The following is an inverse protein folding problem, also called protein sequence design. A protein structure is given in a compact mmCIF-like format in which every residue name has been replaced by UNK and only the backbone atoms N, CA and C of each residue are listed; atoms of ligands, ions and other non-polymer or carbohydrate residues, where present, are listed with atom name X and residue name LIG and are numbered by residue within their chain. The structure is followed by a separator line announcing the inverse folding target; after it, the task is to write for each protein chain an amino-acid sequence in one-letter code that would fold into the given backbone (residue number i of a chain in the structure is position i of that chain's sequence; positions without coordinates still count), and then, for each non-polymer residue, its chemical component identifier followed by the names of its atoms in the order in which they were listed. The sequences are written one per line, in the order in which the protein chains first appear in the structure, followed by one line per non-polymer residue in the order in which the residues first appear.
data_IF_006516431505
#
_entry.id   IF_006516431505
#
_cell.length_a   1.000
_cell.length_b   1.000
_cell.length_c   1.000
_cell.angle_alpha   90.00
_cell.angle_beta   90.00
_cell.angle_gamma   90.00
#
_symmetry.space_group_name_H-M   'P 1'
#
loop_
_entity.id
_entity.type
_entity.pdbx_description
1 polymer ?
#
# COMPACT_ATOMS: atom_id res chain seq x y z
N UNK A 1 -13.30 61.66 -16.84
CA UNK A 1 -12.50 61.27 -17.73
C UNK A 1 -11.39 60.01 -17.45
N UNK A 2 -10.42 60.23 -16.82
CA UNK A 2 -9.23 59.43 -16.06
C UNK A 2 -9.87 58.52 -15.14
N UNK A 3 -10.95 59.30 -14.53
CA UNK A 3 -11.61 58.61 -13.14
C UNK A 3 -12.37 57.24 -13.46
N UNK A 4 -13.41 57.87 -14.42
CA UNK A 4 -14.20 57.08 -14.79
C UNK A 4 -13.66 55.34 -15.88
N UNK A 5 -12.29 55.74 -16.00
CA UNK A 5 -11.88 54.17 -16.86
C UNK A 5 -11.07 53.48 -15.85
N UNK A 6 -10.38 54.13 -14.81
CA UNK A 6 -10.32 53.40 -13.45
C UNK A 6 -11.48 52.91 -13.03
N UNK A 7 -12.17 53.63 -12.21
CA UNK A 7 -13.53 52.83 -12.24
C UNK A 7 -13.90 51.12 -12.42
N UNK A 8 -14.01 51.72 -14.09
CA UNK A 8 -14.63 50.23 -15.35
C UNK A 8 -13.43 49.22 -14.91
N UNK A 9 -12.16 49.44 -15.28
CA UNK A 9 -10.90 48.55 -14.33
C UNK A 9 -11.18 47.88 -13.15
N UNK A 10 -11.57 49.00 -12.87
CA UNK A 10 -11.70 48.15 -11.12
C UNK A 10 -13.14 46.90 -10.87
N UNK A 11 -14.26 47.56 -11.34
CA UNK A 11 -15.31 47.01 -11.82
C UNK A 11 -15.26 45.42 -12.49
N UNK A 12 -14.02 45.40 -13.29
CA UNK A 12 -13.91 44.36 -14.45
C UNK A 12 -12.99 43.15 -13.52
N UNK A 13 -12.03 44.11 -12.80
CA UNK A 13 -10.98 43.36 -11.90
C UNK A 13 -11.39 42.39 -10.40
N UNK A 14 -13.06 43.02 -10.21
CA UNK A 14 -13.37 42.80 -9.32
C UNK A 14 -14.02 41.21 -9.57
N UNK A 15 -15.01 41.19 -10.59
CA UNK A 15 -15.98 41.02 -11.10
C UNK A 15 -15.11 39.47 -12.22
N UNK A 16 -14.24 39.80 -12.47
CA UNK A 16 -13.24 38.79 -12.66
C UNK A 16 -12.98 37.54 -11.85
N UNK A 17 -12.30 38.78 -11.02
CA UNK A 17 -12.15 37.87 -9.02
C UNK A 17 -12.88 37.03 -8.44
N UNK A 18 -14.31 37.63 -8.59
CA UNK A 18 -15.46 36.90 -8.04
C UNK A 18 -15.48 35.52 -8.65
N UNK A 19 -15.83 35.63 -10.03
CA UNK A 19 -16.23 34.91 -11.45
C UNK A 19 -14.90 33.43 -10.92
N UNK A 20 -13.54 34.17 -10.89
CA UNK A 20 -12.17 33.09 -10.61
C UNK A 20 -12.79 32.12 -9.23
N UNK A 21 -12.84 32.83 -8.21
CA UNK A 21 -13.55 32.79 -6.96
C UNK A 21 -14.32 31.43 -6.95
N UNK A 22 -15.83 31.30 -7.47
CA UNK A 22 -16.65 30.93 -7.42
C UNK A 22 -15.86 29.46 -8.63
N UNK A 23 -15.95 29.36 -9.50
CA UNK A 23 -15.07 28.10 -10.32
C UNK A 23 -14.20 27.87 -9.56
N UNK A 24 -13.47 28.20 -8.70
CA UNK A 24 -12.53 27.32 -7.72
C UNK A 24 -12.99 26.68 -6.68
N UNK A 25 -14.25 27.56 -6.15
CA UNK A 25 -15.14 27.14 -5.30
C UNK A 25 -15.64 25.62 -5.93
N UNK A 26 -16.55 25.48 -7.02
CA UNK A 26 -17.07 24.66 -7.85
C UNK A 26 -16.54 23.28 -8.22
N UNK A 27 -14.60 24.11 -8.57
CA UNK A 27 -13.83 22.66 -9.42
C UNK A 27 -13.89 21.65 -7.84
N UNK A 28 -13.53 22.47 -6.22
CA UNK A 28 -12.82 21.84 -5.23
C UNK A 28 -14.27 20.95 -4.98
N UNK A 29 -15.53 21.54 -5.25
CA UNK A 29 -16.88 20.72 -4.32
C UNK A 29 -16.73 19.87 -5.27
N UNK A 30 -16.39 19.80 -6.46
CA UNK A 30 -16.83 18.31 -7.62
C UNK A 30 -15.40 17.36 -7.29
N UNK A 31 -14.20 18.18 -6.86
CA UNK A 31 -13.40 16.86 -6.89
C UNK A 31 -13.57 16.71 -5.22
N UNK A 32 -14.27 17.13 -4.40
CA UNK A 32 -14.52 16.22 -2.93
C UNK A 32 -15.61 15.62 -3.04
N UNK A 33 -16.72 15.74 -3.79
CA UNK A 33 -18.23 15.17 -4.06
C UNK A 33 -17.49 13.79 -4.77
N UNK A 34 -16.85 13.86 -5.70
CA UNK A 34 -16.24 13.11 -6.72
C UNK A 34 -15.26 11.97 -5.92
N UNK A 35 -14.33 12.20 -4.66
CA UNK A 35 -13.80 11.60 -4.48
C UNK A 35 -14.47 11.07 -3.03
N UNK A 36 -16.07 11.61 -2.27
CA UNK A 36 -16.63 10.77 -1.55
C UNK A 36 -17.66 10.23 -2.20
N UNK A 37 -17.90 9.78 -3.17
CA UNK A 37 -19.18 9.22 -4.22
C UNK A 37 -17.86 8.27 -4.54
N UNK A 38 -16.64 8.24 -4.80
CA UNK A 38 -15.73 6.97 -4.92
C UNK A 38 -15.15 6.46 -4.19
N UNK A 39 -15.27 7.30 -2.51
CA UNK A 39 -15.16 6.47 -0.90
C UNK A 39 -16.63 5.80 -1.01
N UNK A 40 -17.35 6.22 -1.46
CA UNK A 40 -19.21 5.29 -1.31
C UNK A 40 -18.81 4.09 -1.55
N UNK A 41 -18.61 3.81 -3.38
CA UNK A 41 -18.30 2.53 -3.75
C UNK A 41 -17.03 1.87 -3.23
N UNK A 42 -16.03 2.28 -3.07
CA UNK A 42 -14.91 1.79 -2.57
C UNK A 42 -15.57 0.83 -1.50
N UNK A 43 -16.14 1.98 -0.47
CA UNK A 43 -16.27 1.03 1.11
C UNK A 43 -17.30 0.00 0.95
N UNK A 44 -18.47 -0.05 -0.06
CA UNK A 44 -19.33 -0.57 -0.55
C UNK A 44 -18.70 -2.16 -0.76
N UNK A 45 -17.76 -2.04 -1.70
CA UNK A 45 -16.60 -3.13 -2.43
C UNK A 45 -16.04 -3.84 -1.06
N UNK A 46 -15.20 -2.78 -0.33
CA UNK A 46 -14.37 -3.24 1.00
C UNK A 46 -15.22 -3.94 2.22
N UNK A 47 -16.53 -3.70 2.12
CA UNK A 47 -17.35 -4.39 2.94
C UNK A 47 -17.91 -5.90 2.37
N UNK A 48 -18.40 -5.79 1.25
CA UNK A 48 -18.29 -7.42 0.63
C UNK A 48 -17.70 -7.91 0.89
N UNK A 49 -15.62 -7.28 0.52
CA UNK A 49 -14.90 -8.54 0.61
C UNK A 49 -14.54 -8.73 1.61
N UNK A 50 -14.35 -8.09 3.39
CA UNK A 50 -14.52 -8.57 4.51
C UNK A 50 -15.58 -8.80 4.87
N UNK A 51 -16.94 -9.05 4.26
CA UNK A 51 -18.21 -10.08 4.69
C UNK A 51 -17.19 -11.64 4.18
N UNK A 52 -17.05 -11.43 3.13
CA UNK A 52 -16.83 -13.16 2.78
C UNK A 52 -15.85 -13.97 3.76
N UNK A 53 -14.69 -13.35 3.72
CA UNK A 53 -13.70 -14.01 4.61
C UNK A 53 -14.52 -14.41 6.09
N UNK A 54 -14.70 -13.48 6.34
CA UNK A 54 -15.64 -13.30 8.10
C UNK A 54 -16.29 -14.57 8.22
N UNK A 55 -16.94 -14.54 6.82
CA UNK A 55 -18.13 -15.60 7.14
C UNK A 55 -17.52 -16.92 6.73
N UNK A 56 -16.41 -17.44 6.17
CA UNK A 56 -15.45 -18.35 6.07
C UNK A 56 -14.93 -18.68 7.20
N UNK A 57 -14.32 -17.80 8.30
CA UNK A 57 -14.06 -18.26 9.55
C UNK A 57 -15.04 -18.96 10.41
N UNK A 58 -16.42 -18.12 10.07
CA UNK A 58 -17.36 -18.76 11.16
C UNK A 58 -17.70 -20.07 10.98
N UNK A 59 -17.77 -19.94 9.48
CA UNK A 59 -18.34 -21.84 9.02
C UNK A 59 -17.05 -22.46 9.83
N UNK A 60 -15.79 -22.34 9.14
CA UNK A 60 -14.69 -23.32 9.73
C UNK A 60 -14.50 -23.30 11.41
N UNK A 61 -14.87 -22.19 11.87
CA UNK A 61 -14.94 -22.31 13.65
C UNK A 61 -16.04 -23.05 13.66
N UNK A 62 -17.03 -23.05 13.64
CA UNK A 62 -18.21 -24.00 13.79
C UNK A 62 -17.68 -25.08 13.47
N UNK A 63 -17.44 -25.71 12.67
CA UNK A 63 -16.83 -26.81 12.32
C UNK A 63 -15.79 -27.57 13.22
N UNK A 64 -15.08 -26.76 13.77
CA UNK A 64 -14.44 -27.05 14.76
C UNK A 64 -14.57 -27.65 16.28
N UNK A 65 -16.15 -26.67 16.02
CA UNK A 65 -17.11 -27.27 17.73
C UNK A 65 -17.61 -28.03 17.54
N UNK A 66 -17.59 -29.04 16.26
CA UNK A 66 -18.59 -30.05 16.51
C UNK A 66 -17.73 -31.37 16.08
N UNK A 67 -17.15 -32.14 16.78
CA UNK A 67 -16.30 -32.92 17.61
C UNK A 67 -16.64 -34.22 16.45
N UNK A 68 -17.95 -34.41 16.11
CA UNK A 68 -18.52 -35.84 15.24
C UNK A 68 -18.45 -34.77 13.72
N UNK A 69 -17.79 -34.35 13.20
CA UNK A 69 -17.61 -33.68 11.94
C UNK A 69 -16.07 -33.25 11.47
N UNK A 70 -15.53 -33.20 12.44
CA UNK A 70 -13.52 -33.16 12.67
C UNK A 70 -13.16 -34.12 13.92
N UNK A 71 -13.06 -35.75 13.32
CA UNK A 71 -12.78 -36.45 14.39
C UNK A 71 -10.43 -36.67 13.74
N UNK A 72 -10.81 -36.21 13.09
CA UNK A 72 -9.46 -36.53 12.62
C UNK A 72 -8.31 -35.36 12.51
N UNK A 73 -7.12 -35.72 13.52
CA UNK A 73 -6.23 -34.21 13.76
C UNK A 73 -5.78 -33.86 12.48
N UNK A 74 -5.36 -34.54 11.28
CA UNK A 74 -5.36 -33.81 10.04
C UNK A 74 -5.90 -32.74 10.22
N UNK A 75 -7.22 -32.91 9.09
CA UNK A 75 -8.56 -32.05 8.68
C UNK A 75 -8.32 -30.79 10.32
N UNK A 76 -8.08 -31.40 11.44
CA UNK A 76 -8.40 -30.03 12.07
C UNK A 76 -7.16 -29.05 12.40
N UNK A 77 -6.06 -29.06 12.10
CA UNK A 77 -4.97 -28.53 11.31
C UNK A 77 -5.13 -27.81 10.29
N UNK A 78 -5.77 -28.38 9.52
CA UNK A 78 -6.05 -27.64 7.69
C UNK A 78 -7.23 -26.55 8.08
N UNK A 79 -8.62 -26.94 8.53
CA UNK A 79 -9.55 -25.85 8.99
C UNK A 79 -8.93 -24.86 9.92
N UNK A 80 -8.17 -24.84 11.07
CA UNK A 80 -6.93 -24.17 11.81
C UNK A 80 -5.90 -23.33 10.93
N UNK A 81 -5.41 -23.70 10.01
CA UNK A 81 -4.43 -23.45 9.25
C UNK A 81 -5.57 -22.15 8.06
N UNK A 82 -6.99 -22.78 7.05
CA UNK A 82 -7.55 -22.07 6.50
C UNK A 82 -8.21 -20.61 6.92
N UNK A 83 -8.38 -20.51 8.65
CA UNK A 83 -9.26 -19.69 9.68
C UNK A 83 -7.59 -18.33 9.64
N UNK A 84 -6.38 -18.77 10.31
CA UNK A 84 -5.13 -17.91 10.18
C UNK A 84 -5.30 -17.14 8.64
N UNK A 85 -5.39 -18.06 7.95
CA UNK A 85 -5.21 -17.20 6.35
C UNK A 85 -5.97 -16.43 6.27
N UNK A 86 -7.35 -16.61 6.67
CA UNK A 86 -8.63 -15.62 6.18
C UNK A 86 -8.18 -14.70 7.23
N UNK A 87 -7.73 -14.64 8.40
CA UNK A 87 -7.68 -13.88 9.42
C UNK A 87 -6.61 -12.67 8.97
N UNK A 88 -5.73 -13.04 8.13
CA UNK A 88 -4.59 -12.67 7.96
C UNK A 88 -4.59 -11.71 6.90
N UNK A 89 -5.64 -12.33 5.70
CA UNK A 89 -6.26 -11.01 4.62
C UNK A 89 -7.22 -10.37 5.08
N UNK A 90 -7.79 -10.58 5.79
CA UNK A 90 -8.77 -9.12 6.53
C UNK A 90 -8.13 -8.14 7.59
N UNK A 91 -6.75 -8.62 7.93
CA UNK A 91 -6.06 -7.73 8.48
C UNK A 91 -5.15 -6.89 7.80
N UNK A 92 -4.49 -7.15 6.13
CA UNK A 92 -4.10 -6.87 5.15
C UNK A 92 -5.29 -5.94 4.53
N UNK A 93 -6.95 -6.44 4.12
CA UNK A 93 -7.42 -5.30 3.75
C UNK A 93 -7.75 -4.21 4.53
N UNK A 94 -7.50 -4.35 5.74
CA UNK A 94 -8.22 -3.42 7.17
C UNK A 94 -6.64 -2.68 6.54
N UNK A 95 -5.39 -2.97 7.08
CA UNK A 95 -4.47 -2.11 6.86
C UNK A 95 -4.50 -1.70 5.42
N UNK A 96 -4.67 -1.64 4.47
CA UNK A 96 -4.77 -0.67 3.16
C UNK A 96 -5.97 0.36 3.47
N UNK A 97 -7.19 -0.36 3.64
CA UNK A 97 -8.04 0.97 3.86
C UNK A 97 -7.26 1.72 4.98
N UNK A 98 -6.83 1.48 6.10
CA UNK A 98 -6.29 2.08 7.32
C UNK A 98 -5.28 3.26 6.50
N UNK A 99 -4.49 2.37 5.46
CA UNK A 99 -3.59 3.72 4.69
C UNK A 99 -3.90 4.72 4.12
N UNK A 100 -5.03 4.37 3.34
CA UNK A 100 -5.87 5.31 2.85
C UNK A 100 -6.83 6.08 3.16
N UNK A 101 -7.32 5.23 4.06
CA UNK A 101 -8.45 6.86 4.79
C UNK A 101 -7.30 7.24 6.11
N UNK A 102 -6.01 7.25 6.72
CA UNK A 102 -5.32 7.76 6.87
C UNK A 102 -3.82 8.99 6.25
N UNK A 103 -4.49 8.94 4.84
CA UNK A 103 -3.74 9.44 3.65
C UNK A 103 -4.88 11.14 3.62
N UNK A 104 -5.66 11.42 4.81
CA UNK A 104 -6.35 12.27 5.03
C UNK A 104 -6.10 13.00 6.76
N UNK A 105 -5.39 12.68 7.53
CA UNK A 105 -5.41 12.43 8.52
C UNK A 105 -3.75 12.36 9.75
N UNK A 106 -3.28 11.44 8.92
CA UNK A 106 -1.22 10.67 9.56
C UNK A 106 -0.71 11.97 9.41
N UNK A 107 -0.47 12.70 10.78
CA UNK A 107 1.01 13.36 10.53
C UNK A 107 2.12 12.83 10.50
N UNK A 108 2.32 12.85 9.30
CA UNK A 108 4.20 12.35 8.90
C UNK A 108 4.89 12.78 9.96
N UNK A 109 5.86 11.72 10.43
CA UNK A 109 6.94 12.65 10.80
C UNK A 109 8.29 12.55 10.51
N UNK A 110 8.71 13.02 10.17
CA UNK A 110 9.98 12.89 9.23
C UNK A 110 10.93 13.09 10.33
N UNK A 111 12.26 12.17 10.38
CA UNK A 111 13.45 12.17 11.27
C UNK A 111 14.41 11.76 10.28
N UNK A 112 15.91 12.11 10.00
CA UNK A 112 17.25 11.77 9.53
C UNK A 112 16.53 9.56 9.73
N UNK A 113 16.59 9.00 8.59
CA UNK A 113 16.61 7.62 8.64
C UNK A 113 17.82 7.28 7.61
N UNK A 114 18.73 6.30 8.24
CA UNK A 114 19.75 5.46 7.58
C UNK A 114 19.35 4.81 7.04
N UNK A 115 19.07 4.74 5.79
CA UNK A 115 18.24 4.19 4.37
C UNK A 115 19.66 2.81 4.29
N UNK A 116 20.60 2.45 4.48
CA UNK A 116 21.12 1.40 4.45
C UNK A 116 20.92 0.51 5.40
N UNK A 117 20.60 0.53 6.49
CA UNK A 117 20.63 0.16 7.69
C UNK A 117 19.09 -0.36 7.31
N UNK A 118 17.89 0.22 7.08
CA UNK A 118 16.55 0.02 7.31
C UNK A 118 16.40 -1.05 5.65
N UNK A 119 17.29 -0.83 4.67
CA UNK A 119 17.36 -2.02 3.74
C UNK A 119 17.82 -3.08 4.13
N UNK A 120 18.88 -2.85 4.51
CA UNK A 120 19.26 -4.09 5.32
C UNK A 120 18.54 -5.16 6.20
N UNK A 121 17.67 -4.60 7.10
CA UNK A 121 16.91 -4.82 8.07
C UNK A 121 15.51 -5.67 7.14
N UNK A 122 15.35 -5.06 6.23
CA UNK A 122 13.96 -5.30 5.63
C UNK A 122 14.23 -6.16 4.52
N UNK A 123 15.23 -6.34 3.80
CA UNK A 123 16.02 -7.22 3.01
C UNK A 123 16.10 -8.77 3.91
N UNK A 124 16.42 -8.53 5.18
CA UNK A 124 16.90 -9.73 5.49
C UNK A 124 15.48 -10.02 6.99
N UNK A 125 14.17 -9.74 6.97
CA UNK A 125 13.39 -10.16 7.31
C UNK A 125 12.74 -10.67 6.06
N UNK A 126 12.45 -10.44 4.62
CA UNK A 126 12.02 -10.38 3.87
C UNK A 126 12.61 -12.26 3.19
N UNK A 127 14.05 -12.65 3.32
CA UNK A 127 14.66 -13.66 3.71
C UNK A 127 14.11 -14.86 3.94
N UNK A 128 13.47 -14.71 5.42
CA UNK A 128 13.25 -15.48 6.41
C UNK A 128 11.82 -16.27 5.73
N UNK A 129 11.12 -15.15 5.09
CA UNK A 129 9.51 -15.67 4.50
C UNK A 129 9.92 -16.41 2.58
N UNK A 130 10.94 -16.22 2.51
CA UNK A 130 11.31 -16.42 0.86
C UNK A 130 11.89 -17.84 0.61
N UNK A 131 10.91 -19.01 1.44
CA UNK A 131 11.40 -20.29 0.66
C UNK A 131 11.16 -20.33 -0.19
N UNK A 132 12.29 -20.84 -1.10
CA UNK A 132 12.66 -21.13 -2.35
C UNK A 132 13.12 -20.33 -3.07
N UNK A 133 13.27 -19.29 -2.82
CA UNK A 133 13.89 -17.88 -3.80
C UNK A 133 15.01 -17.21 -3.07
N UNK A 134 16.09 -17.27 -3.83
CA UNK A 134 17.42 -16.77 -3.52
C UNK A 134 16.99 -15.24 -3.49
N UNK A 135 17.44 -14.70 -2.22
CA UNK A 135 17.59 -13.72 -1.75
C UNK A 135 19.17 -13.07 -1.96
N UNK A 136 19.38 -12.05 -2.72
CA UNK A 136 20.92 -11.50 -2.89
C UNK A 136 20.58 -9.98 -2.31
N UNK A 137 21.42 -9.72 -1.65
CA UNK A 137 21.93 -8.25 -1.18
C UNK A 137 22.58 -7.54 -1.83
N UNK A 138 22.95 -6.52 -3.14
CA UNK A 138 23.97 -6.17 -3.36
C UNK A 138 24.46 -4.50 -2.80
N UNK A 139 25.08 -4.12 -3.23
CA UNK A 139 25.46 -2.89 -2.66
C UNK A 139 24.41 -1.87 -2.05
N UNK A 140 24.63 -1.73 -0.75
CA UNK A 140 24.00 -0.79 0.00
C UNK A 140 25.17 0.19 0.55
N UNK A 141 24.70 1.83 -0.12
CA UNK A 141 25.50 2.95 -0.31
C UNK A 141 25.21 2.99 1.36
N UNK A 142 25.85 4.11 2.17
CA UNK A 142 25.11 4.71 3.12
C UNK A 142 24.88 6.05 2.49
N UNK A 143 23.57 6.09 3.38
CA UNK A 143 22.85 7.49 2.99
C UNK A 143 21.42 7.15 3.83
N UNK A 144 21.35 8.63 4.61
CA UNK A 144 20.68 9.42 5.19
C UNK A 144 19.64 10.18 4.65
N UNK A 145 18.00 9.79 4.45
CA UNK A 145 16.79 10.07 4.27
C UNK A 145 15.72 10.88 5.51
N UNK A 146 15.53 12.28 4.96
CA UNK A 146 14.48 12.98 5.59
C UNK A 146 13.15 12.09 5.69
N UNK A 147 12.77 11.51 6.13
CA UNK A 147 11.29 10.64 5.94
C UNK A 147 10.76 9.94 7.49
N UNK A 148 9.66 9.36 7.37
CA UNK A 148 9.10 9.15 8.28
C UNK A 148 9.62 7.38 8.23
N UNK A 149 10.35 6.72 9.54
CA UNK A 149 10.29 5.57 9.26
C UNK A 149 9.75 4.56 9.43
N UNK A 150 8.57 4.95 10.05
CA UNK A 150 7.58 3.66 9.74
C UNK A 150 6.83 3.77 8.70
N UNK A 151 6.54 4.50 7.86
CA UNK A 151 6.09 4.75 6.40
C UNK A 151 7.26 4.06 5.32
N UNK A 152 8.01 4.30 5.77
CA UNK A 152 9.45 3.86 4.50
C UNK A 152 9.45 2.67 4.87
N UNK A 153 9.33 2.17 6.40
CA UNK A 153 9.69 0.61 6.29
C UNK A 153 8.33 -0.37 5.42
N UNK A 154 7.31 0.00 5.73
CA UNK A 154 6.02 -0.26 5.35
C UNK A 154 6.27 -0.72 3.79
N UNK A 155 6.06 0.56 3.10
CA UNK A 155 6.97 1.16 1.44
C UNK A 155 8.13 -0.30 1.09
N UNK A 156 8.91 -0.54 1.75
CA UNK A 156 9.68 -1.89 1.72
C UNK A 156 9.26 -3.22 1.86
N UNK A 157 8.78 -3.43 2.96
CA UNK A 157 8.23 -4.19 3.01
C UNK A 157 7.01 -4.70 1.99
N UNK A 158 6.13 -3.71 1.46
CA UNK A 158 5.16 -4.49 0.44
C UNK A 158 5.96 -4.30 -0.99
N UNK A 159 6.97 -3.48 -0.99
CA UNK A 159 7.86 -3.77 -2.33
C UNK A 159 8.62 -5.23 -2.59
N UNK A 160 8.68 -5.36 -0.98
CA UNK A 160 9.74 -6.90 -0.93
C UNK A 160 8.34 -8.06 -1.19
N UNK A 161 7.66 -7.71 -0.57
CA UNK A 161 6.71 -8.83 -0.48
C UNK A 161 5.61 -9.19 -1.87
N UNK A 162 5.79 -8.30 -2.60
CA UNK A 162 5.32 -7.99 -4.32
C UNK A 162 6.39 -8.74 -5.24
N UNK A 163 7.35 -8.62 -5.06
CA UNK A 163 8.77 -9.34 -5.58
C UNK A 163 8.23 -10.78 -5.49
N UNK A 164 8.58 -10.79 -3.97
CA UNK A 164 7.93 -13.00 -3.47
C UNK A 164 7.17 -13.70 -4.41
N UNK A 165 5.42 -12.30 -3.83
CA UNK A 165 4.13 -12.96 -5.12
C UNK A 165 4.71 -12.98 -6.60
N UNK A 166 5.33 -12.11 -7.18
CA UNK A 166 5.57 -12.63 -8.75
C UNK A 166 6.50 -13.94 -9.26
N UNK A 167 6.25 -14.71 -8.28
CA UNK A 167 6.57 -16.11 -8.57
C UNK A 167 5.25 -17.19 -8.07
N UNK A 168 3.83 -16.47 -7.78
CA UNK A 168 3.05 -17.51 -7.98
C UNK A 168 2.26 -16.67 -8.63
N UNK A 169 1.35 -17.27 -9.98
CA UNK A 169 1.95 -18.74 -9.88
C UNK A 169 3.44 -18.75 -10.66
N UNK A 170 3.88 -19.73 -10.58
CA UNK A 170 5.74 -19.60 -10.94
C UNK A 170 5.86 -19.31 -12.43
N UNK A 171 7.20 -18.47 -12.87
CA UNK A 171 7.45 -17.73 -14.08
C UNK A 171 7.44 -18.71 -15.30
N UNK A 172 7.33 -18.74 -16.11
CA UNK A 172 6.62 -19.58 -17.77
C UNK A 172 8.36 -19.95 -18.05
N UNK A 173 9.08 -18.90 -17.96
CA UNK A 173 10.60 -18.47 -18.28
C UNK A 173 11.38 -18.01 -16.99
N UNK A 174 12.64 -18.60 -17.18
CA UNK A 174 13.40 -17.68 -15.90
C UNK A 174 14.64 -18.61 -15.27
N UNK A 175 15.76 -18.54 -14.48
CA UNK A 175 15.93 -19.64 -13.58
C UNK A 175 15.95 -19.53 -12.34
N UNK A 176 16.25 -19.91 -11.42
CA UNK A 176 15.81 -20.08 -10.54
C UNK A 176 15.01 -18.63 -9.84
N UNK A 177 14.08 -18.70 -8.66
CA UNK A 177 13.55 -18.02 -8.44
C UNK A 177 14.89 -16.92 -7.68
N UNK A 178 14.90 -15.50 -7.98
CA UNK A 178 15.78 -14.61 -7.22
C UNK A 178 15.26 -13.16 -7.39
N UNK A 179 15.39 -12.64 -5.83
CA UNK A 179 15.10 -11.12 -5.92
C UNK A 179 16.45 -10.65 -5.21
N UNK A 180 16.56 -9.24 -6.28
CA UNK A 180 18.13 -8.53 -5.52
C UNK A 180 18.13 -7.31 -5.25
N UNK A 181 18.19 -7.24 -3.96
CA UNK A 181 17.76 -5.53 -3.12
C UNK A 181 19.43 -4.76 -3.35
N UNK A 182 19.37 -3.70 -3.89
CA UNK A 182 20.58 -2.47 -3.55
C UNK A 182 20.19 -1.29 -3.40
N UNK A 183 21.33 -0.34 -2.77
CA UNK A 183 20.93 0.94 -2.51
C UNK A 183 21.81 1.93 -2.99
N UNK A 184 21.72 2.78 -3.78
CA UNK A 184 22.61 3.66 -4.54
C UNK A 184 22.44 4.78 -4.70
N UNK A 185 23.33 5.84 -4.36
CA UNK A 185 23.04 7.33 -4.73
C UNK A 185 23.28 7.71 -5.73
N UNK A 186 22.47 8.18 -6.25
CA UNK A 186 22.28 9.38 -7.73
C UNK A 186 21.59 10.62 -7.86
N UNK A 187 22.30 11.46 -8.65
CA UNK A 187 21.74 13.13 -8.47
C UNK A 187 21.19 13.57 -7.26
N UNK A 188 21.41 13.19 -5.87
CA UNK A 188 21.18 13.82 -5.03
C UNK A 188 19.58 13.18 -4.16
N UNK A 189 19.87 11.59 -5.05
CA UNK A 189 18.57 11.27 -4.67
C UNK A 189 19.35 9.45 -3.80
N UNK A 190 18.49 8.78 -3.12
CA UNK A 190 18.46 7.92 -2.69
C UNK A 190 17.60 6.93 -3.67
N UNK A 191 18.58 5.72 -4.14
CA UNK A 191 17.55 5.10 -5.02
C UNK A 191 17.66 3.18 -4.77
N UNK A 192 16.62 2.99 -4.13
CA UNK A 192 16.84 1.30 -4.00
C UNK A 192 16.17 1.02 -5.13
N UNK A 193 16.32 -0.36 -5.33
CA UNK A 193 16.71 -0.76 -6.62
C UNK A 193 16.13 -2.14 -5.63
N UNK A 194 14.74 -2.80 -5.89
CA UNK A 194 14.40 -4.27 -5.79
C UNK A 194 13.91 -4.89 -6.92
N UNK A 195 14.66 -6.72 -7.50
CA UNK A 195 15.06 -6.73 -8.56
C UNK A 195 14.16 -8.03 -8.67
N UNK A 196 13.27 -8.48 -8.76
CA UNK A 196 12.88 -9.90 -9.42
C UNK A 196 12.75 -10.64 -10.79
N UNK A 197 13.40 -11.86 -10.74
CA UNK A 197 12.68 -12.36 -12.05
C UNK A 197 11.43 -13.20 -12.30
N UNK A 198 10.29 -12.82 -11.71
CA UNK A 198 9.06 -13.22 -11.35
C UNK A 198 7.94 -13.23 -12.93
N UNK A 199 7.08 -12.93 -12.62
CA UNK A 199 6.43 -13.07 -13.97
C UNK A 199 6.17 -11.47 -14.58
N UNK A 200 6.81 -10.60 -13.83
CA UNK A 200 6.49 -9.52 -14.07
C UNK A 200 4.56 -8.79 -13.47
N UNK A 201 4.57 -7.51 -14.53
CA UNK A 201 3.43 -6.51 -14.23
C UNK A 201 3.04 -6.25 -15.68
N UNK A 202 1.52 -6.37 -15.77
CA UNK A 202 1.03 -5.79 -17.40
C UNK A 202 0.12 -4.48 -17.41
#
# INVERSE_FOLDING_TARGET
MLFDIALVFAIIALTAGLARLVVLRGARERVASARLAAMGTATARILHQVKNPLQTLILHAEMLQDEALISDPGVRREVCQTIIGEAMRMAELLAGLSAYASGAQRRIHPSPVPLDGLVADAARAAAQDAKGIEMAVGPLEPVSVDADPYLLRQALDHVLRNAREAFDPPPAAGGPPRIEVALRRRGGEAVVVVRDNGHGIE
#
